data_IF_401932312760
#
_entry.id   IF_401932312760
#
_cell.length_a   1.000
_cell.length_b   1.000
_cell.length_c   1.000
_cell.angle_alpha   90.00
_cell.angle_beta   90.00
_cell.angle_gamma   90.00
#
_symmetry.space_group_name_H-M   'P 1'
#
loop_
_entity.id
_entity.type
_entity.pdbx_description
1 polymer ?
#
# COMPACT_ATOMS: atom_id res chain seq x y z
N UNK A 1 -21.21 0.95 49.12
CA UNK A 1 -20.88 0.49 48.05
C UNK A 1 -20.47 1.62 46.86
N UNK A 2 -19.21 1.99 46.36
CA UNK A 2 -19.16 3.04 46.02
C UNK A 2 -18.69 2.95 44.44
N UNK A 3 -19.75 3.19 43.61
CA UNK A 3 -19.26 2.51 42.28
C UNK A 3 -18.35 3.84 42.09
N UNK A 4 -17.15 3.49 41.63
CA UNK A 4 -16.05 4.04 40.62
C UNK A 4 -16.29 4.42 39.22
N UNK A 5 -17.15 5.44 38.85
CA UNK A 5 -16.93 5.76 37.27
C UNK A 5 -15.48 5.44 36.65
N UNK A 6 -15.08 4.90 36.06
CA UNK A 6 -13.73 4.97 35.68
C UNK A 6 -14.14 5.74 34.03
N UNK A 7 -13.45 7.33 34.52
CA UNK A 7 -13.99 8.15 33.01
C UNK A 7 -12.79 7.41 32.36
N UNK A 8 -13.98 6.89 30.95
CA UNK A 8 -13.18 6.94 29.69
C UNK A 8 -12.44 8.18 29.22
N UNK A 9 -10.91 8.53 29.48
CA UNK A 9 -10.50 9.63 28.55
C UNK A 9 -11.01 9.76 26.99
N UNK A 10 -11.75 10.27 26.17
CA UNK A 10 -11.71 10.00 24.72
C UNK A 10 -10.32 10.68 24.31
N UNK A 11 -9.67 10.07 23.76
CA UNK A 11 -8.74 9.96 22.30
C UNK A 11 -8.77 11.75 22.01
N UNK A 12 -7.71 12.50 22.48
CA UNK A 12 -7.61 14.29 21.55
C UNK A 12 -7.33 14.01 20.39
N UNK A 13 -7.71 14.61 19.52
CA UNK A 13 -7.58 14.39 17.95
C UNK A 13 -6.38 14.58 17.60
N UNK A 14 -5.24 14.86 18.54
CA UNK A 14 -3.54 14.48 17.93
C UNK A 14 -3.30 12.91 18.53
N UNK A 15 -3.68 12.65 19.39
CA UNK A 15 -3.44 11.01 19.18
C UNK A 15 -4.23 9.99 18.26
N UNK A 16 -5.13 10.51 17.72
CA UNK A 16 -5.64 10.02 16.71
C UNK A 16 -5.19 9.80 15.32
N UNK A 17 -4.75 11.45 15.30
CA UNK A 17 -3.58 11.61 14.04
C UNK A 17 -2.83 11.24 14.19
N UNK A 18 -1.68 10.57 14.92
CA UNK A 18 -0.33 10.10 15.05
C UNK A 18 -0.83 8.60 15.02
N UNK A 19 -1.62 8.16 15.81
CA UNK A 19 -1.85 6.41 15.54
C UNK A 19 -2.25 6.56 13.96
N UNK A 20 -3.43 7.44 12.88
CA UNK A 20 -3.03 7.02 11.90
C UNK A 20 -1.95 7.76 11.14
N UNK A 21 -1.01 8.67 11.44
CA UNK A 21 0.37 8.56 10.61
C UNK A 21 0.86 7.01 11.12
N UNK A 22 1.52 6.70 12.12
CA UNK A 22 2.03 6.01 12.42
C UNK A 22 1.02 4.13 11.14
N UNK A 23 0.38 3.75 10.73
CA UNK A 23 -0.51 3.21 9.88
C UNK A 23 -0.26 3.45 8.78
N UNK A 24 0.31 4.74 8.07
CA UNK A 24 0.40 4.77 6.60
C UNK A 24 1.81 4.98 6.90
N UNK A 25 2.79 4.92 7.85
CA UNK A 25 4.07 4.71 8.14
C UNK A 25 4.51 3.33 7.99
N UNK A 26 3.58 2.34 9.11
CA UNK A 26 3.99 1.30 8.98
C UNK A 26 3.24 -0.07 7.55
N UNK A 27 2.69 0.54 6.86
CA UNK A 27 1.67 0.51 5.42
C UNK A 27 2.97 0.42 4.51
N UNK A 28 3.50 1.70 4.56
CA UNK A 28 4.84 2.14 3.80
C UNK A 28 5.72 1.52 4.16
N UNK A 29 6.27 0.58 5.01
CA UNK A 29 7.60 0.08 5.45
C UNK A 29 7.16 -1.86 4.95
N UNK A 30 5.99 -2.05 5.93
CA UNK A 30 5.40 -2.91 5.11
C UNK A 30 5.39 -3.90 3.37
N UNK A 31 5.00 -3.02 3.00
CA UNK A 31 5.09 -2.86 1.38
C UNK A 31 6.66 -2.79 0.84
N UNK A 32 7.44 -1.84 0.96
CA UNK A 32 9.06 -2.11 0.73
C UNK A 32 9.18 -3.77 1.25
N UNK A 33 9.50 -4.15 2.59
CA UNK A 33 9.61 -5.57 2.72
C UNK A 33 9.25 -6.55 2.21
N UNK A 34 7.83 -6.05 1.80
CA UNK A 34 7.51 -7.88 0.84
C UNK A 34 8.05 -7.44 -0.48
N UNK A 35 8.25 -5.90 -0.98
CA UNK A 35 8.87 -5.58 -1.99
C UNK A 35 10.26 -6.37 -2.27
N UNK A 36 11.21 -6.40 -1.50
CA UNK A 36 12.19 -6.69 -1.01
C UNK A 36 12.60 -8.48 -1.12
N UNK A 37 11.19 -9.02 -0.35
CA UNK A 37 11.07 -10.29 -0.40
C UNK A 37 10.93 -11.22 -1.22
N UNK A 38 10.10 -10.15 -1.83
CA UNK A 38 9.56 -10.66 -3.91
C UNK A 38 10.43 -10.72 -4.25
N UNK A 39 11.18 -9.83 -4.75
CA UNK A 39 12.10 -9.41 -5.41
C UNK A 39 13.93 -10.72 -5.30
N UNK A 40 13.54 -11.46 -4.19
CA UNK A 40 14.62 -12.40 -3.97
C UNK A 40 13.78 -13.69 -4.63
N UNK A 41 12.80 -13.77 -3.86
CA UNK A 41 11.35 -15.18 -3.77
C UNK A 41 11.07 -15.55 -5.37
N UNK A 42 11.06 -14.64 -6.35
CA UNK A 42 9.55 -15.06 -7.57
C UNK A 42 10.57 -15.58 -8.73
N UNK A 43 11.94 -16.10 -8.51
CA UNK A 43 12.31 -16.91 -9.58
C UNK A 43 11.85 -18.08 -10.56
N UNK A 44 10.60 -18.91 -10.14
CA UNK A 44 9.77 -18.98 -10.77
C UNK A 44 8.73 -19.19 -9.91
N UNK A 45 7.29 -19.03 -10.53
CA UNK A 45 6.08 -19.28 -10.46
C UNK A 45 5.87 -20.67 -9.34
N UNK A 46 6.54 -20.31 -8.05
CA UNK A 46 6.39 -21.31 -7.34
C UNK A 46 4.84 -21.15 -6.22
N UNK A 47 4.67 -22.17 -5.50
CA UNK A 47 3.95 -21.68 -4.48
C UNK A 47 4.45 -20.62 -3.11
N UNK A 48 5.65 -20.39 -3.14
CA UNK A 48 6.17 -19.14 -2.48
C UNK A 48 5.55 -18.10 -3.45
N UNK A 49 6.03 -17.77 -4.33
CA UNK A 49 5.73 -16.26 -5.03
C UNK A 49 4.23 -15.97 -5.31
N UNK A 50 3.15 -17.30 -5.44
CA UNK A 50 2.02 -17.33 -5.19
C UNK A 50 1.46 -16.53 -3.99
N UNK A 51 2.31 -17.18 -2.90
CA UNK A 51 1.92 -17.32 -1.94
C UNK A 51 2.15 -15.45 -0.89
N UNK A 52 3.45 -14.78 -1.66
CA UNK A 52 3.39 -13.42 -1.23
C UNK A 52 2.81 -12.29 -2.38
N UNK A 53 2.50 -13.19 -3.44
CA UNK A 53 1.51 -12.23 -4.51
C UNK A 53 0.19 -12.28 -3.82
N UNK A 54 -0.47 -13.42 -2.94
CA UNK A 54 -1.60 -13.26 -2.36
C UNK A 54 -1.39 -12.25 -1.10
N UNK A 55 -0.40 -12.74 -0.59
CA UNK A 55 -0.11 -11.48 0.83
C UNK A 55 -0.35 -10.65 1.26
N UNK A 56 0.02 -9.85 -0.22
CA UNK A 56 -0.24 -8.41 -1.21
C UNK A 56 -1.43 -7.42 -0.48
N UNK A 57 -2.08 -7.91 -1.84
CA UNK A 57 -3.69 -7.60 -1.18
C UNK A 57 -4.49 -7.48 -0.10
N UNK A 58 -3.60 -9.10 0.44
CA UNK A 58 -4.46 -8.90 2.22
C UNK A 58 -3.66 -8.15 3.05
N UNK A 59 -2.62 -7.81 2.98
CA UNK A 59 -2.11 -6.70 3.69
C UNK A 59 -2.61 -5.29 3.44
N UNK A 60 -3.19 -4.97 2.29
CA UNK A 60 -3.99 -4.01 1.72
C UNK A 60 -5.63 -3.79 2.11
N UNK A 61 -5.95 -5.00 1.82
CA UNK A 61 -6.73 -5.13 2.80
C UNK A 61 -7.28 -5.19 4.64
N UNK A 62 -6.19 -5.55 5.27
CA UNK A 62 -6.34 -5.42 6.64
C UNK A 62 -6.22 -3.58 6.99
N UNK A 63 -5.18 -3.25 5.90
CA UNK A 63 -4.88 -1.94 6.34
C UNK A 63 -5.72 -0.45 5.64
N UNK A 64 -7.07 -0.97 5.15
CA UNK A 64 -8.11 -0.83 4.31
C UNK A 64 -9.51 -0.62 5.58
N UNK A 65 -8.74 -2.19 6.19
CA UNK A 65 -10.11 -1.94 7.07
C UNK A 65 -9.97 -1.47 8.00
N UNK A 66 -9.03 -1.38 8.71
CA UNK A 66 -8.14 0.00 9.92
C UNK A 66 -8.42 1.25 9.63
N UNK A 67 -8.01 1.92 8.13
CA UNK A 67 -8.65 2.87 8.17
C UNK A 67 -9.92 3.82 7.99
N UNK A 68 -10.22 2.55 7.53
CA UNK A 68 -12.36 2.44 7.76
C UNK A 68 -12.49 2.93 8.84
N UNK A 69 -11.93 1.84 9.68
CA UNK A 69 -12.19 2.20 11.19
C UNK A 69 -12.30 3.24 11.66
N UNK A 70 -11.19 4.08 11.80
CA UNK A 70 -10.41 5.74 11.80
C UNK A 70 -11.07 6.75 11.18
N UNK A 71 -11.92 6.45 10.48
CA UNK A 71 -12.66 7.27 9.38
C UNK A 71 -14.01 7.62 9.65
N UNK A 72 -14.59 8.76 9.82
CA UNK A 72 -16.19 8.94 9.77
C UNK A 72 -16.74 8.73 8.78
N UNK A 73 -17.97 8.92 9.13
CA UNK A 73 -18.67 8.71 8.68
C UNK A 73 -18.43 9.52 6.66
N UNK A 74 -18.72 9.13 5.63
CA UNK A 74 -18.18 9.93 4.00
C UNK A 74 -18.25 9.39 2.95
N UNK A 75 -17.79 9.85 1.75
CA UNK A 75 -17.25 9.35 0.71
C UNK A 75 -15.74 9.11 1.11
N UNK A 76 -14.87 8.89 1.38
CA UNK A 76 -13.70 8.60 1.79
C UNK A 76 -13.72 7.40 2.60
N UNK A 77 -14.28 7.00 3.46
CA UNK A 77 -14.86 5.70 3.98
C UNK A 77 -15.42 5.13 3.29
N UNK A 78 -16.06 4.93 2.65
CA UNK A 78 -16.55 4.14 1.48
C UNK A 78 -15.81 3.90 0.32
N UNK A 79 -14.91 4.79 -0.05
CA UNK A 79 -13.85 4.18 -1.00
C UNK A 79 -12.64 3.29 -0.48
N UNK A 80 -12.66 3.92 0.69
CA UNK A 80 -11.73 2.66 1.84
C UNK A 80 -11.85 1.36 1.63
N UNK A 81 -13.53 1.55 2.13
CA UNK A 81 -14.01 0.12 1.93
C UNK A 81 -14.33 -0.61 1.31
N UNK A 82 -14.36 0.27 0.17
CA UNK A 82 -14.01 -0.90 -1.46
C UNK A 82 -13.06 -0.89 -1.99
N UNK A 83 -12.00 -0.61 -1.79
CA UNK A 83 -10.55 -0.76 -1.86
C UNK A 83 -10.41 -2.29 -0.98
N UNK A 84 -10.76 -2.39 0.49
CA UNK A 84 -10.56 -3.12 1.08
C UNK A 84 -10.96 -4.81 0.85
N UNK A 85 -12.71 -4.73 0.28
CA UNK A 85 -13.29 -5.61 -0.58
C UNK A 85 -12.87 -6.11 -1.48
N UNK A 86 -11.66 -5.04 -2.43
CA UNK A 86 -11.29 -5.10 -3.61
C UNK A 86 -9.87 -6.39 -3.51
N UNK A 87 -9.41 -5.60 -2.39
CA UNK A 87 -8.30 -6.62 -2.41
C UNK A 87 -8.26 -7.78 -1.78
N UNK A 88 -8.92 -8.03 -1.12
CA UNK A 88 -9.73 -9.48 -0.82
C UNK A 88 -10.00 -10.50 -1.80
N UNK A 89 -10.82 -9.68 -2.63
CA UNK A 89 -11.28 -10.34 -3.77
C UNK A 89 -9.98 -10.66 -5.07
N UNK A 90 -8.97 -9.94 -5.24
CA UNK A 90 -7.97 -9.70 -5.48
C UNK A 90 -7.11 -11.17 -5.11
N UNK A 91 -7.30 -11.40 -3.47
CA UNK A 91 -5.86 -12.36 -3.32
C UNK A 91 -6.71 -13.32 -3.68
N UNK A 92 -7.97 -13.50 -3.49
CA UNK A 92 -8.64 -14.89 -3.78
C UNK A 92 -8.24 -15.28 -5.49
N UNK A 93 -8.57 -14.44 -6.24
CA UNK A 93 -8.32 -14.42 -7.71
C UNK A 93 -6.57 -14.64 -7.97
N UNK A 94 -5.92 -13.98 -7.30
CA UNK A 94 -4.35 -14.53 -7.95
C UNK A 94 -4.47 -16.19 -7.25
N UNK A 95 -5.00 -16.56 -5.89
CA UNK A 95 -4.95 -17.84 -5.61
C UNK A 95 -5.28 -19.02 -6.50
N UNK A 96 -6.27 -18.56 -7.40
CA UNK A 96 -7.01 -18.94 -8.74
C UNK A 96 -5.88 -19.16 -9.67
N UNK A 97 -5.92 -17.95 -10.07
CA UNK A 97 -5.05 -17.57 -11.42
C UNK A 97 -3.79 -18.62 -11.21
N UNK A 98 -3.00 -19.01 -10.25
CA UNK A 98 -1.89 -19.04 -9.65
C UNK A 98 -1.50 -20.79 -10.78
N UNK A 99 -2.87 -21.16 -11.17
CA UNK A 99 -2.88 -22.75 -11.49
C UNK A 99 -2.80 -22.20 -13.15
N UNK A 100 -2.95 -21.27 -13.39
CA UNK A 100 -3.01 -21.00 -14.68
C UNK A 100 -1.56 -20.43 -15.58
N UNK A 101 -0.34 -20.31 -14.65
CA UNK A 101 0.65 -19.89 -15.26
C UNK A 101 1.20 -18.28 -14.63
N UNK A 102 1.88 -17.57 -14.96
CA UNK A 102 2.86 -16.31 -14.79
C UNK A 102 1.61 -15.06 -15.57
N UNK A 103 1.16 -15.68 -16.70
CA UNK A 103 0.32 -14.54 -17.59
C UNK A 103 -0.95 -14.18 -16.78
N UNK A 104 -2.14 -15.58 -16.31
CA UNK A 104 -2.93 -14.91 -15.59
C UNK A 104 -2.77 -13.94 -14.08
N UNK A 105 -2.03 -14.62 -13.85
CA UNK A 105 -1.51 -13.97 -12.56
C UNK A 105 -1.39 -13.03 -11.97
N UNK A 106 -0.26 -12.23 -13.18
CA UNK A 106 -0.13 -10.98 -13.88
C UNK A 106 -1.48 -9.98 -14.11
N UNK A 107 -1.82 -10.59 -14.80
CA UNK A 107 -3.12 -10.17 -15.48
C UNK A 107 -3.82 -9.15 -13.90
N UNK A 108 -4.41 -10.41 -13.23
CA UNK A 108 -5.42 -9.98 -11.91
C UNK A 108 -4.48 -9.11 -10.83
N UNK A 109 -3.36 -9.30 -10.73
CA UNK A 109 -2.28 -8.05 -10.17
C UNK A 109 -2.38 -7.14 -10.31
N UNK A 110 -2.29 -7.00 -11.67
CA UNK A 110 -1.87 -5.59 -12.61
C UNK A 110 -3.56 -4.80 -12.86
N UNK A 111 -4.45 -5.89 -12.51
CA UNK A 111 -5.93 -4.83 -12.77
C UNK A 111 -6.29 -4.85 -11.20
N UNK A 112 -5.95 -5.31 -10.26
CA UNK A 112 -6.27 -5.00 -8.79
C UNK A 112 -5.14 -3.96 -8.30
N UNK A 113 -4.33 -3.69 -9.09
CA UNK A 113 -3.18 -2.18 -8.85
C UNK A 113 -3.64 -1.26 -9.68
N UNK A 114 -3.84 -1.42 -10.57
CA UNK A 114 -4.93 -0.02 -11.20
C UNK A 114 -6.17 0.22 -10.25
N UNK A 115 -6.80 -0.32 -10.30
CA UNK A 115 -8.01 0.04 -9.67
C UNK A 115 -8.34 0.58 -8.01
N UNK A 116 -7.47 -0.57 -7.07
CA UNK A 116 -6.81 0.28 -6.25
C UNK A 116 -5.68 1.68 -5.94
N UNK A 117 -4.86 1.33 -7.31
CA UNK A 117 -3.81 2.65 -7.28
C UNK A 117 -4.84 3.87 -7.35
N UNK A 118 -6.01 4.14 -8.05
CA UNK A 118 -6.92 4.89 -8.49
C UNK A 118 -7.85 5.24 -7.18
N UNK A 119 -8.14 4.49 -6.49
CA UNK A 119 -8.87 4.23 -5.38
C UNK A 119 -8.13 5.53 -4.15
N UNK A 120 -6.74 4.77 -3.97
CA UNK A 120 -5.89 5.71 -3.26
C UNK A 120 -5.56 7.13 -3.86
N UNK A 121 -5.54 7.60 -4.90
CA UNK A 121 -5.39 9.11 -5.50
C UNK A 121 -6.65 9.56 -4.88
N UNK A 122 -8.05 8.91 -5.21
CA UNK A 122 -9.21 9.30 -5.35
C UNK A 122 -9.32 9.89 -3.45
N UNK A 123 -8.72 9.16 -2.26
CA UNK A 123 -8.55 8.84 -0.79
C UNK A 123 -7.60 10.63 -1.13
N UNK A 124 -6.56 10.51 -1.34
CA UNK A 124 -5.47 11.43 -0.97
C UNK A 124 -5.84 12.98 -1.64
N UNK A 125 -6.37 12.67 -2.65
CA UNK A 125 -7.34 13.66 -3.27
C UNK A 125 -8.21 14.65 -1.95
N UNK A 126 -9.02 13.81 -1.68
CA UNK A 126 -10.33 14.61 -0.79
C UNK A 126 -9.83 14.56 0.24
N UNK A 127 -8.90 13.71 0.84
CA UNK A 127 -8.50 14.17 2.07
C UNK A 127 -7.28 15.50 2.12
N UNK A 128 -7.00 15.95 1.17
CA UNK A 128 -5.86 16.95 1.23
C UNK A 128 -6.56 18.81 1.86
N UNK A 129 -7.51 18.49 2.39
CA UNK A 129 -8.21 19.70 3.65
C UNK A 129 -6.84 20.53 4.63
N UNK A 130 -7.70 20.73 5.43
CA UNK A 130 -7.03 22.15 6.17
C UNK A 130 -6.41 21.17 7.17
N UNK A 131 -7.13 19.75 7.86
CA UNK A 131 -7.24 18.89 8.90
C UNK A 131 -5.90 17.93 8.89
N UNK A 132 -6.11 17.61 7.06
CA UNK A 132 -4.93 16.56 7.21
C UNK A 132 -3.88 16.77 5.99
N UNK A 133 -3.15 18.16 6.00
CA UNK A 133 -2.93 18.41 5.27
C UNK A 133 -1.83 18.03 4.01
N UNK A 134 -1.46 17.65 3.03
CA UNK A 134 -0.69 17.35 2.05
C UNK A 134 -0.23 15.73 1.89
N UNK A 135 -1.47 14.78 1.85
CA UNK A 135 -1.21 13.53 1.79
C UNK A 135 -0.40 13.07 0.26
N UNK A 136 0.51 13.96 0.06
CA UNK A 136 1.44 13.48 -1.43
C UNK A 136 1.95 12.11 -0.83
N UNK A 137 2.02 11.40 -0.14
CA UNK A 137 2.54 10.27 -0.19
C UNK A 137 1.55 9.46 -0.63
N UNK A 138 0.31 9.42 0.10
CA UNK A 138 -0.78 8.02 -0.49
C UNK A 138 -1.23 8.68 -1.86
N UNK A 139 -0.97 9.95 -2.54
CA UNK A 139 -1.17 9.73 -4.12
C UNK A 139 0.02 10.02 -5.19
N UNK A 140 1.30 9.65 -4.96
CA UNK A 140 2.38 9.54 -5.29
C UNK A 140 2.02 7.75 -5.29
N UNK A 141 2.13 7.28 -3.99
CA UNK A 141 2.14 6.07 -3.75
C UNK A 141 0.63 5.17 -5.28
N UNK A 142 0.04 6.09 -4.89
CA UNK A 142 -1.75 5.57 -5.68
C UNK A 142 -1.43 5.79 -6.81
N UNK A 143 -0.58 6.92 -7.17
CA UNK A 143 -0.21 7.00 -9.14
C UNK A 143 0.78 6.30 -9.72
N UNK A 144 1.85 5.66 -8.41
CA UNK A 144 2.89 4.68 -9.21
C UNK A 144 2.12 3.40 -9.11
N UNK A 145 1.08 3.27 -8.44
CA UNK A 145 0.29 1.74 -8.16
C UNK A 145 -0.29 1.43 -9.57
N UNK A 146 -0.91 2.74 -10.06
CA UNK A 146 -1.98 2.95 -11.11
C UNK A 146 -1.45 2.50 -12.66
N UNK A 147 0.07 3.12 -12.37
CA UNK A 147 0.99 3.20 -13.34
C UNK A 147 1.70 1.54 -13.78
N UNK A 148 2.34 1.30 -12.40
CA UNK A 148 3.01 -0.13 -12.88
C UNK A 148 1.79 -0.95 -12.69
N UNK A 149 0.64 -1.09 -12.38
CA UNK A 149 -0.51 -2.12 -13.10
C UNK A 149 -0.96 -1.87 -14.65
N UNK A 150 -0.84 -0.74 -15.08
CA UNK A 150 -0.89 -0.84 -16.62
C UNK A 150 0.29 -1.77 -17.43
N UNK A 151 1.66 -1.30 -17.03
CA UNK A 151 2.57 -2.14 -17.43
C UNK A 151 2.30 -3.61 -16.92
N UNK A 152 2.05 -3.75 -16.54
CA UNK A 152 1.92 -5.40 -15.78
C UNK A 152 1.02 -6.17 -16.66
N UNK A 153 -0.29 -5.28 -16.92
CA UNK A 153 -1.46 -6.03 -17.88
C UNK A 153 -0.84 -6.09 -19.56
N UNK A 154 0.27 -4.57 -19.81
CA UNK A 154 0.57 -4.80 -21.08
C UNK A 154 1.46 -6.21 -21.16
N UNK A 155 2.33 -6.76 -20.27
CA UNK A 155 3.17 -7.57 -20.32
C UNK A 155 2.50 -8.89 -20.04
N UNK A 156 1.54 -9.19 -19.48
CA UNK A 156 1.03 -9.92 -19.36
C UNK A 156 -0.01 -10.12 -21.03
N UNK A 157 -0.29 -9.63 -21.61
CA UNK A 157 -0.78 -10.03 -23.17
C UNK A 157 -0.05 -9.88 -24.00
N UNK A 158 1.72 -9.63 -23.68
CA UNK A 158 2.44 -10.35 -24.47
C UNK A 158 2.70 -11.23 -25.23
N UNK A 159 3.91 -12.00 -25.72
CA UNK A 159 4.21 -12.97 -26.15
C UNK A 159 5.19 -13.93 -25.19
N UNK A 160 5.61 -13.52 -24.20
CA UNK A 160 6.39 -13.83 -22.82
C UNK A 160 6.29 -13.11 -21.59
N UNK A 161 5.08 -13.32 -20.84
CA UNK A 161 4.46 -12.70 -19.97
C UNK A 161 5.29 -13.74 -18.59
N UNK A 162 6.13 -13.05 -17.85
CA UNK A 162 7.40 -12.75 -16.71
C UNK A 162 6.92 -12.17 -15.59
N UNK A 163 6.94 -12.90 -14.14
CA UNK A 163 7.17 -12.21 -13.53
C UNK A 163 8.03 -11.04 -12.88
N UNK A 164 9.78 -11.50 -14.04
CA UNK A 164 10.49 -10.16 -13.45
C UNK A 164 10.16 -9.05 -14.01
N UNK A 165 9.19 -8.54 -14.20
CA UNK A 165 8.07 -7.20 -14.31
C UNK A 165 7.75 -6.88 -13.53
N UNK A 166 7.63 -7.91 -12.08
CA UNK A 166 7.61 -7.61 -10.83
C UNK A 166 8.46 -6.67 -9.84
N UNK A 167 9.75 -7.60 -10.52
CA UNK A 167 10.49 -7.26 -9.39
C UNK A 167 11.87 -6.28 -10.02
N UNK A 168 11.40 -5.96 -11.49
CA UNK A 168 12.68 -5.30 -11.88
C UNK A 168 11.70 -3.80 -11.69
N UNK A 169 10.82 -3.74 -10.83
CA UNK A 169 10.03 -2.22 -10.85
C UNK A 169 9.82 -2.37 -9.65
N UNK A 170 9.76 -3.55 -8.73
CA UNK A 170 10.13 -3.66 -7.00
C UNK A 170 11.52 -2.94 -6.86
N UNK A 171 12.72 -3.79 -7.47
CA UNK A 171 14.04 -3.50 -7.12
C UNK A 171 14.19 -1.76 -7.33
N UNK A 172 13.45 -1.16 -8.43
CA UNK A 172 14.10 0.08 -9.09
C UNK A 172 13.59 1.21 -7.56
N UNK A 173 12.16 0.51 -7.45
CA UNK A 173 11.25 1.25 -6.57
C UNK A 173 11.75 1.49 -5.19
N UNK A 174 12.05 0.49 -4.94
CA UNK A 174 12.97 0.09 -3.46
C UNK A 174 14.04 0.99 -3.40
N UNK A 175 15.03 1.07 -4.23
CA UNK A 175 16.02 1.97 -4.26
C UNK A 175 15.98 3.49 -4.84
N UNK A 176 15.21 4.04 -5.01
CA UNK A 176 14.66 4.98 -5.17
C UNK A 176 14.20 5.25 -3.50
N UNK A 177 13.14 4.66 -2.51
CA UNK A 177 12.47 4.66 -1.77
C UNK A 177 14.05 4.98 -0.66
N UNK A 178 14.64 4.02 -0.90
CA UNK A 178 16.40 4.16 -0.01
C UNK A 178 16.99 5.32 -0.21
N UNK A 179 17.30 6.28 -1.36
CA UNK A 179 17.76 7.25 -1.51
C UNK A 179 16.33 8.17 -1.13
N UNK A 180 16.22 8.63 -1.30
CA UNK A 180 14.71 9.43 -0.74
C UNK A 180 15.11 9.11 0.99
N UNK A 181 14.58 7.84 1.83
CA UNK A 181 14.72 8.30 3.06
C UNK A 181 16.63 8.54 3.39
N UNK A 182 17.73 8.13 2.75
CA UNK A 182 18.93 9.00 3.08
C UNK A 182 19.07 10.28 2.69
N UNK A 183 18.45 10.96 1.80
CA UNK A 183 18.19 12.43 1.32
C UNK A 183 17.89 13.10 2.57
N UNK A 184 16.58 12.66 3.09
CA UNK A 184 15.72 13.50 4.18
C UNK A 184 16.61 13.00 5.41
N UNK A 185 17.22 12.08 5.93
CA UNK A 185 17.60 11.85 7.07
C UNK A 185 19.26 12.62 7.30
N UNK A 186 19.55 13.02 5.23
CA UNK A 186 20.63 14.10 5.53
C UNK A 186 20.49 15.66 6.02
N UNK A 187 19.37 15.68 5.26
CA UNK A 187 18.91 16.97 5.41
C UNK A 187 18.66 17.12 6.95
N UNK A 188 17.72 16.92 7.54
CA UNK A 188 17.58 16.76 9.44
C UNK A 188 18.94 16.94 9.76
N UNK A 189 19.47 15.75 9.81
CA UNK A 189 21.30 16.17 10.19
C UNK A 189 21.86 17.38 9.54
N UNK A 190 21.48 18.20 9.07
CA UNK A 190 22.36 19.41 8.47
C UNK A 190 21.20 20.45 9.33
N UNK A 191 20.05 20.28 9.34
CA UNK A 191 19.16 21.24 10.06
C UNK A 191 19.34 21.02 11.74
N UNK A 192 19.70 20.08 12.35
CA UNK A 192 19.97 19.94 13.40
C UNK A 192 21.48 20.54 13.78
N UNK A 193 22.55 20.46 12.93
CA UNK A 193 23.39 21.12 12.84
C UNK A 193 24.02 22.56 12.45
N UNK A 194 23.05 23.13 12.12
CA UNK A 194 22.96 24.76 12.06
C UNK A 194 21.73 25.45 12.95
N UNK A 195 21.44 24.75 14.11
CA UNK A 195 20.72 25.10 14.92
C UNK A 195 21.44 24.82 16.64
N UNK A 196 22.25 24.16 16.57
CA UNK A 196 23.34 24.14 17.06
C UNK A 196 24.49 25.30 17.43
#
# INVERSE_FOLDING_TARGET
MSTRTATVTAPTATDERSSLLKLYVSRGILAVVWALVFAEAHKDVDAVAITLLVVYPLIDAVSSLIDHRATPEGAERRVTAFNGVLSVLAAVAIGVAGAGGEAPVLHVFGCWAVVSGLAQVVVGLRRRGPEFGKQWPTLISGGLSFLVGITYNIRAAGDDPSLDVLSVYATGGGVWFILQALLLGWKSRQLGARTA
#
